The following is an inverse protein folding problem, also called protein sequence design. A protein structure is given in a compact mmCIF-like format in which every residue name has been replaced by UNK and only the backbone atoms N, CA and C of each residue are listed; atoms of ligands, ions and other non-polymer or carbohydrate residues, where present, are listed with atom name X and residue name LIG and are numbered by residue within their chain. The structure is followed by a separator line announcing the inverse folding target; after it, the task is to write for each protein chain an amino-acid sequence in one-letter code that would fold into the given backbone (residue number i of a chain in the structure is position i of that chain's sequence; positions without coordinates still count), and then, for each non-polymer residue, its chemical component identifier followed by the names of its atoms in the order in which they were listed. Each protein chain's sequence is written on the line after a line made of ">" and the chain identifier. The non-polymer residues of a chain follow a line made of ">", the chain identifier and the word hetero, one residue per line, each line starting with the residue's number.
data_IF_124632359373
#
_entry.id   IF_124632359373
#
_cell.length_a   1.000
_cell.length_b   1.000
_cell.length_c   1.000
_cell.angle_alpha   90.00
_cell.angle_beta   90.00
_cell.angle_gamma   90.00
#
_symmetry.space_group_name_H-M   'P 1'
#
loop_
_entity.id
_entity.type
_entity.pdbx_description
1 polymer ?
#
# COMPACT_ATOMS: atom_id res chain seq x y z
N UNK A 1 4.60 -26.53 11.96
CA UNK A 1 5.84 -26.01 12.42
C UNK A 1 5.74 -25.01 11.13
N UNK A 2 6.51 -23.92 11.26
CA UNK A 2 6.63 -22.71 9.97
C UNK A 2 8.61 -22.80 9.67
N UNK A 3 8.78 -24.02 9.78
CA UNK A 3 10.29 -24.20 9.50
C UNK A 3 10.69 -23.80 8.41
N UNK A 4 11.69 -23.48 8.34
CA UNK A 4 12.70 -22.70 6.71
C UNK A 4 11.59 -21.72 6.33
N UNK A 5 10.63 -21.24 6.79
CA UNK A 5 9.35 -19.88 6.67
C UNK A 5 9.54 -18.95 7.15
N UNK A 6 9.30 -17.60 6.55
CA UNK A 6 9.01 -16.15 7.18
C UNK A 6 7.32 -15.74 6.71
N UNK A 7 6.87 -15.71 7.75
CA UNK A 7 4.86 -15.40 7.32
C UNK A 7 5.17 -14.21 8.06
N UNK A 8 4.60 -13.08 6.75
CA UNK A 8 3.85 -11.78 7.52
C UNK A 8 2.63 -11.31 7.49
N UNK A 9 2.25 -10.73 8.29
CA UNK A 9 0.50 -10.28 7.98
C UNK A 9 1.02 -8.75 7.47
N UNK A 10 0.10 -7.81 6.98
CA UNK A 10 0.16 -6.99 7.13
C UNK A 10 -1.38 -5.80 6.46
N UNK A 11 -1.66 -4.88 7.11
CA UNK A 11 -3.02 -4.06 7.03
C UNK A 11 -2.53 -2.53 7.13
N UNK A 12 -3.74 -1.69 6.31
CA UNK A 12 -3.62 -0.20 6.74
C UNK A 12 -4.36 0.16 6.28
N UNK A 13 -5.11 1.19 7.71
CA UNK A 13 -6.43 2.08 7.96
C UNK A 13 -6.41 3.52 7.96
N UNK A 14 -7.20 4.10 7.32
CA UNK A 14 -7.09 5.35 6.87
C UNK A 14 -8.44 6.11 7.80
N UNK A 15 -8.92 6.77 8.63
CA UNK A 15 -9.99 7.88 9.23
C UNK A 15 -10.25 9.02 8.04
N UNK A 16 -10.89 8.44 7.45
CA UNK A 16 -11.48 9.32 6.25
C UNK A 16 -10.01 9.16 4.61
N UNK A 17 -10.67 9.59 3.96
CA UNK A 17 -9.76 9.00 2.65
C UNK A 17 -9.20 10.31 1.89
N UNK A 18 -8.69 10.93 1.63
CA UNK A 18 -7.68 10.97 2.97
C UNK A 18 -8.03 11.39 4.21
N UNK A 19 -6.77 11.15 5.03
CA UNK A 19 -7.13 11.45 6.30
C UNK A 19 -5.88 10.62 7.42
N UNK A 20 -6.02 11.16 9.00
CA UNK A 20 -5.02 10.05 9.60
C UNK A 20 -5.08 8.52 9.37
N UNK A 21 -3.85 8.20 9.27
CA UNK A 21 -3.82 6.99 8.84
C UNK A 21 -2.84 6.00 9.74
N UNK A 22 -2.72 4.94 9.89
CA UNK A 22 -1.61 4.08 10.14
C UNK A 22 -1.76 2.64 9.83
N UNK A 23 -0.37 1.92 9.90
CA UNK A 23 -0.52 1.10 9.18
C UNK A 23 0.70 -0.41 10.20
N UNK A 24 0.48 -1.66 10.07
CA UNK A 24 0.74 -2.74 11.37
C UNK A 24 1.24 -3.43 10.25
N UNK A 25 1.89 -4.26 10.40
CA UNK A 25 2.40 -5.35 9.88
C UNK A 25 3.31 -6.54 11.23
N UNK A 26 2.98 -7.87 11.03
CA UNK A 26 3.69 -9.17 11.84
C UNK A 26 4.16 -9.53 11.11
N UNK A 27 5.57 -9.67 11.77
CA UNK A 27 7.11 -10.39 11.11
C UNK A 27 7.04 -11.75 11.84
N UNK A 28 7.15 -13.23 11.26
CA UNK A 28 7.31 -14.12 11.98
C UNK A 28 8.39 -15.17 11.34
N UNK A 29 9.12 -14.93 12.07
CA UNK A 29 10.25 -15.97 11.86
C UNK A 29 10.81 -17.72 12.16
N UNK A 30 10.27 -18.06 11.10
CA UNK A 30 9.94 -19.86 11.85
C UNK A 30 11.07 -20.51 12.11
N UNK A 31 12.15 -19.99 11.69
CA UNK A 31 13.61 -20.75 12.38
C UNK A 31 14.02 -20.17 13.50
N UNK A 32 14.14 -18.89 13.83
CA UNK A 32 14.14 -18.32 14.73
C UNK A 32 13.14 -18.17 16.22
N UNK A 33 12.08 -18.76 15.29
CA UNK A 33 11.00 -18.90 16.24
C UNK A 33 10.89 -17.31 16.74
N UNK A 34 10.56 -16.34 16.22
CA UNK A 34 10.55 -15.42 16.61
C UNK A 34 9.37 -14.27 16.17
N UNK A 35 8.47 -13.23 16.50
CA UNK A 35 7.83 -12.33 15.95
C UNK A 35 8.11 -11.04 16.55
N UNK A 36 8.03 -9.99 15.29
CA UNK A 36 8.09 -8.64 15.34
C UNK A 36 6.90 -8.12 14.79
N UNK A 37 6.26 -7.32 15.62
CA UNK A 37 5.19 -6.07 15.41
C UNK A 37 5.96 -4.78 14.76
N UNK A 38 5.55 -4.14 14.11
CA UNK A 38 5.96 -3.14 12.75
C UNK A 38 4.37 -2.33 12.66
N UNK A 39 4.63 -0.71 13.36
CA UNK A 39 3.62 0.26 13.18
C UNK A 39 3.79 1.72 12.74
N UNK A 40 3.48 2.27 12.49
CA UNK A 40 3.40 3.78 12.33
C UNK A 40 1.93 4.64 11.64
N UNK A 41 1.96 5.77 12.32
CA UNK A 41 0.68 7.09 11.96
C UNK A 41 1.31 7.43 10.85
N UNK A 42 0.55 8.08 10.10
CA UNK A 42 0.77 9.16 9.28
C UNK A 42 -0.44 10.31 9.22
N UNK A 43 -0.11 11.11 9.89
CA UNK A 43 -1.05 12.24 9.92
C UNK A 43 -2.64 12.92 8.72
N UNK A 44 -1.74 12.85 7.51
CA UNK A 44 -2.27 12.93 6.03
C UNK A 44 -1.78 12.09 5.23
N UNK A 45 -2.53 10.70 4.72
CA UNK A 45 -2.44 9.91 4.09
C UNK A 45 -3.77 9.11 3.31
N UNK A 46 -3.86 8.26 2.86
CA UNK A 46 -5.07 7.43 2.09
C UNK A 46 -4.99 5.94 2.66
N UNK A 47 -5.49 4.96 2.69
CA UNK A 47 -5.78 3.79 2.82
C UNK A 47 -4.78 3.26 2.13
N UNK A 48 -4.99 3.05 0.59
CA UNK A 48 -3.73 2.07 -0.60
C UNK A 48 -2.27 2.97 0.07
N UNK A 49 -2.10 3.77 0.46
CA UNK A 49 -0.77 4.16 0.86
C UNK A 49 -0.27 3.43 2.35
N UNK A 50 -1.35 3.19 3.15
CA UNK A 50 -0.44 2.31 4.52
C UNK A 50 -0.72 1.38 3.95
N UNK A 51 -1.43 0.77 3.19
CA UNK A 51 -1.72 -1.05 2.85
C UNK A 51 -0.47 -1.46 2.32
N UNK A 52 -0.06 -0.33 0.89
CA UNK A 52 1.80 -0.77 0.77
C UNK A 52 2.38 -0.36 1.74
N UNK A 53 2.74 0.55 2.15
CA UNK A 53 3.93 1.17 3.27
C UNK A 53 4.27 -0.11 4.66
N UNK A 54 2.89 -0.37 4.93
CA UNK A 54 2.89 -1.88 5.87
C UNK A 54 3.89 -3.07 5.60
N UNK A 55 3.28 -3.49 4.27
CA UNK A 55 3.86 -4.58 3.03
C UNK A 55 5.31 -4.04 3.13
N UNK A 56 5.63 -2.94 2.65
CA UNK A 56 7.23 -2.59 2.00
C UNK A 56 8.25 -2.63 3.71
N UNK A 57 7.40 -1.66 5.07
CA UNK A 57 7.98 -1.89 5.71
C UNK A 57 8.56 -3.11 6.48
N UNK A 58 7.56 -4.71 6.49
CA UNK A 58 7.49 -6.17 6.68
C UNK A 58 8.85 -6.53 5.25
N UNK A 59 8.92 -6.17 4.72
CA UNK A 59 9.73 -6.75 3.67
C UNK A 59 11.29 -5.75 3.95
N UNK A 60 11.07 -5.14 4.21
CA UNK A 60 12.84 -4.26 4.05
C UNK A 60 13.35 -5.09 5.76
N UNK A 61 12.56 -4.86 6.63
CA UNK A 61 12.52 -5.96 7.72
C UNK A 61 13.49 -7.39 7.72
N UNK A 62 12.81 -7.81 6.82
CA UNK A 62 13.27 -9.24 5.88
C UNK A 62 14.28 -9.01 5.26
N UNK A 63 14.68 -8.20 4.13
CA UNK A 63 15.59 -8.17 3.27
C UNK A 63 17.04 -7.56 4.58
N UNK A 64 16.95 -7.14 5.99
CA UNK A 64 17.78 -6.99 6.26
C UNK A 64 18.19 -7.94 7.61
N UNK A 65 17.42 -8.71 7.21
CA UNK A 65 17.35 -10.09 8.91
C UNK A 65 18.54 -11.52 8.00
N UNK A 66 19.45 -11.82 9.08
CA UNK A 66 19.78 -13.22 7.94
C UNK A 66 19.23 -13.84 8.05
N UNK A 67 17.95 -14.50 8.56
CA UNK A 67 17.42 -15.35 8.51
C UNK A 67 16.76 -15.36 7.03
N UNK A 68 16.71 -14.59 6.34
CA UNK A 68 16.44 -14.63 4.76
C UNK A 68 17.21 -15.74 3.96
N UNK A 69 18.57 -15.69 3.94
CA UNK A 69 18.98 -16.25 3.49
C UNK A 69 18.94 -17.85 4.00
N UNK A 70 18.46 -18.32 4.69
CA UNK A 70 18.20 -19.52 5.42
C UNK A 70 16.80 -20.04 4.98
N UNK A 71 15.75 -19.20 4.62
CA UNK A 71 14.61 -19.22 4.53
C UNK A 71 14.10 -19.61 2.81
N UNK A 72 13.30 -20.79 3.04
CA UNK A 72 12.71 -21.29 2.16
C UNK A 72 11.79 -20.64 1.22
N UNK A 73 10.46 -20.27 2.20
CA UNK A 73 9.57 -19.71 1.45
C UNK A 73 8.95 -18.47 2.48
N UNK A 74 8.56 -17.36 1.70
CA UNK A 74 7.87 -16.07 2.27
C UNK A 74 6.43 -15.73 2.04
N UNK A 75 5.78 -15.86 3.06
CA UNK A 75 4.50 -16.02 2.69
C UNK A 75 3.59 -14.18 3.06
N UNK A 76 3.55 -13.48 2.17
CA UNK A 76 2.80 -12.48 2.82
C UNK A 76 1.19 -12.74 2.79
N UNK A 77 0.46 -12.46 3.62
CA UNK A 77 -0.68 -12.43 4.05
C UNK A 77 -1.30 -10.38 4.00
N UNK A 78 -2.35 -10.73 3.39
CA UNK A 78 -2.90 -9.56 3.16
C UNK A 78 -4.12 -9.45 2.63
N UNK A 79 -5.19 -8.65 3.55
CA UNK A 79 -6.72 -8.38 2.54
C UNK A 79 -6.71 -7.18 1.73
N UNK A 80 -5.90 -6.48 1.09
CA UNK A 80 -5.66 -5.46 0.39
C UNK A 80 -5.13 -6.38 -0.78
N UNK A 81 -6.07 -6.55 -1.78
CA UNK A 81 -6.35 -6.90 -3.34
C UNK A 81 -5.71 -6.30 -4.39
N UNK A 82 -5.50 -4.48 -3.63
CA UNK A 82 -4.57 -3.48 -4.24
C UNK A 82 -3.24 -3.87 -3.99
N UNK A 83 -2.68 -3.99 -2.90
CA UNK A 83 -1.52 -4.60 -2.75
C UNK A 83 -1.14 -5.87 -3.48
N UNK A 84 -1.70 -6.92 -3.14
CA UNK A 84 -1.43 -8.19 -4.03
C UNK A 84 -1.17 -8.15 -5.44
N UNK A 85 -2.73 -7.58 -6.33
CA UNK A 85 -2.53 -7.29 -7.67
C UNK A 85 -1.26 -5.97 -8.29
N UNK A 86 -1.18 -5.32 -7.33
CA UNK A 86 -0.48 -4.11 -8.08
C UNK A 86 1.23 -4.70 -7.88
N UNK A 87 1.70 -5.18 -7.27
CA UNK A 87 3.02 -6.27 -7.16
C UNK A 87 3.25 -7.29 -7.87
N UNK A 88 2.12 -8.64 -8.09
CA UNK A 88 2.17 -9.40 -8.88
C UNK A 88 1.40 -9.34 -9.79
N UNK A 89 0.71 -8.76 -10.87
CA UNK A 89 0.36 -8.11 -12.10
C UNK A 89 0.85 -6.59 -12.49
N UNK A 90 0.34 -5.89 -11.81
CA UNK A 90 0.19 -4.59 -12.57
C UNK A 90 1.73 -3.66 -13.23
N UNK A 91 2.35 -3.74 -11.98
CA UNK A 91 3.95 -3.52 -11.36
C UNK A 91 4.70 -3.93 -13.00
N UNK A 92 4.49 -5.01 -13.55
CA UNK A 92 5.26 -5.36 -14.32
C UNK A 92 4.92 -4.85 -15.90
N UNK A 93 3.42 -4.12 -15.87
CA UNK A 93 2.90 -3.13 -17.39
C UNK A 93 2.96 -1.79 -16.81
N UNK A 94 3.62 -1.16 -15.56
CA UNK A 94 3.95 0.05 -15.10
C UNK A 94 5.33 0.26 -15.39
N UNK A 95 5.79 -0.35 -15.31
CA UNK A 95 7.40 -0.57 -15.41
C UNK A 95 7.69 -0.64 -17.02
N UNK A 96 7.51 -1.33 -17.83
CA UNK A 96 7.12 -1.35 -19.33
C UNK A 96 6.94 -0.05 -19.87
N UNK A 97 5.78 0.88 -19.30
CA UNK A 97 5.71 1.86 -19.79
C UNK A 97 6.14 3.08 -19.07
N UNK A 98 7.38 2.79 -18.70
CA UNK A 98 7.69 4.37 -17.64
C UNK A 98 6.50 4.78 -16.48
N UNK A 99 6.20 3.71 -15.66
CA UNK A 99 5.06 3.98 -14.81
C UNK A 99 4.17 4.66 -14.98
N UNK A 100 3.43 4.77 -16.53
CA UNK A 100 2.38 5.01 -17.00
C UNK A 100 1.12 3.66 -16.86
N UNK A 101 -0.19 4.24 -16.70
CA UNK A 101 -1.18 3.43 -16.86
C UNK A 101 -2.14 3.33 -17.64
N UNK A 102 -2.47 2.14 -18.48
CA UNK A 102 -3.25 2.11 -19.78
C UNK A 102 -3.56 3.07 -20.55
N UNK A 103 -3.91 4.19 -19.65
CA UNK A 103 -4.82 5.24 -20.27
C UNK A 103 -3.31 6.61 -20.60
N UNK A 104 -2.41 6.09 -20.55
CA UNK A 104 -0.94 7.00 -19.93
C UNK A 104 -1.28 8.14 -18.84
N UNK A 105 -1.94 7.95 -18.16
CA UNK A 105 -1.56 9.05 -16.71
C UNK A 105 -0.95 8.27 -15.93
N UNK A 106 -0.10 9.22 -15.13
CA UNK A 106 0.81 8.49 -14.40
C UNK A 106 0.58 7.64 -13.15
N UNK A 107 1.07 6.80 -12.64
CA UNK A 107 0.51 5.57 -11.73
C UNK A 107 0.49 6.56 -10.27
N UNK A 108 -0.80 5.81 -9.85
CA UNK A 108 -0.72 6.82 -8.22
C UNK A 108 0.50 5.76 -7.44
N UNK A 109 0.58 6.38 -6.37
CA UNK A 109 1.74 5.87 -5.60
C UNK A 109 2.68 5.31 -5.88
N UNK A 110 3.51 5.44 -7.06
CA UNK A 110 4.61 5.26 -7.67
C UNK A 110 5.46 5.00 -7.00
N UNK A 111 5.68 6.20 -6.04
CA UNK A 111 6.56 6.54 -5.17
C UNK A 111 7.18 5.44 -4.67
N UNK A 112 5.78 4.79 -3.55
CA UNK A 112 5.83 3.73 -2.58
C UNK A 112 5.93 2.28 -3.64
N UNK A 113 5.62 2.07 -4.93
CA UNK A 113 5.74 0.96 -5.91
C UNK A 113 6.82 0.84 -6.25
N UNK A 114 7.69 1.69 -6.33
CA UNK A 114 9.05 1.76 -7.00
C UNK A 114 9.93 1.50 -5.88
N UNK A 115 9.66 1.89 -4.47
CA UNK A 115 10.39 1.11 -3.10
C UNK A 115 10.10 0.05 -2.93
N UNK A 116 8.51 -0.63 -3.06
CA UNK A 116 8.11 -1.89 -2.94
C UNK A 116 8.76 -2.73 -3.92
N UNK A 117 8.78 -2.70 -5.17
CA UNK A 117 9.68 -3.38 -6.53
C UNK A 117 10.86 -3.51 -6.21
N UNK A 118 11.87 -2.52 -5.66
CA UNK A 118 13.35 -2.27 -5.33
C UNK A 118 13.57 -3.10 -3.73
N UNK A 119 12.81 -3.57 -3.02
CA UNK A 119 12.79 -4.14 -1.88
C UNK A 119 12.87 -5.63 -2.67
N UNK A 120 11.74 -5.97 -2.99
CA UNK A 120 11.56 -7.29 -3.58
C UNK A 120 12.13 -7.82 -4.39
N UNK A 121 13.02 -7.19 -5.06
CA UNK A 121 13.89 -7.13 -6.48
C UNK A 121 15.22 -7.39 -5.64
N UNK A 122 15.48 -6.47 -4.32
CA UNK A 122 17.05 -6.80 -3.62
C UNK A 122 16.74 -8.26 -2.52
N UNK A 123 14.89 -8.84 -2.27
CA UNK A 123 14.94 -10.25 -1.50
C UNK A 123 15.40 -11.51 -2.54
N UNK A 124 14.84 -11.16 -3.82
CA UNK A 124 15.17 -12.28 -4.65
C UNK A 124 16.77 -12.53 -5.13
N UNK A 125 17.36 -10.91 -5.21
CA UNK A 125 19.11 -11.29 -5.22
C UNK A 125 19.36 -11.76 -4.35
N UNK A 126 19.22 -11.60 -3.10
CA UNK A 126 19.37 -12.02 -1.48
C UNK A 126 19.62 -13.61 -1.59
N UNK A 127 18.40 -14.19 -1.86
CA UNK A 127 17.80 -15.33 -1.87
C UNK A 127 17.05 -15.75 -2.83
N UNK A 128 17.55 -16.05 -3.82
CA UNK A 128 17.20 -16.44 -5.81
C UNK A 128 16.52 -18.07 -5.53
N UNK A 129 16.65 -18.73 -4.43
CA UNK A 129 15.77 -19.62 -4.37
C UNK A 129 14.39 -19.14 -3.36
N UNK A 130 14.33 -18.50 -2.67
CA UNK A 130 13.39 -18.20 -2.02
C UNK A 130 11.98 -18.31 -3.06
N UNK A 131 11.20 -18.85 -2.76
CA UNK A 131 9.68 -18.98 -2.61
C UNK A 131 9.04 -17.82 -2.43
N UNK A 132 8.63 -16.93 -2.29
CA UNK A 132 7.14 -15.78 -2.31
C UNK A 132 6.42 -15.77 -2.89
N UNK A 133 5.56 -15.57 -1.88
CA UNK A 133 4.12 -16.00 -1.86
C UNK A 133 3.18 -14.38 -1.80
N UNK A 134 2.03 -14.16 -2.36
CA UNK A 134 1.72 -13.27 -1.87
C UNK A 134 0.06 -13.65 -1.66
N UNK A 135 -0.82 -13.83 -0.36
CA UNK A 135 -1.50 -14.63 -0.45
C UNK A 135 -3.13 -13.47 0.18
N UNK A 136 -4.21 -13.37 -0.45
CA UNK A 136 -5.32 -13.45 0.25
C UNK A 136 -5.86 -13.39 1.44
N UNK A 137 -5.76 -12.91 2.49
CA UNK A 137 -6.53 -12.93 3.59
C UNK A 137 -8.53 -12.10 3.73
N UNK A 138 -9.25 -12.90 4.04
CA UNK A 138 -10.32 -12.16 4.07
C UNK A 138 -10.18 -11.57 5.95
N UNK A 139 -10.51 -9.96 5.15
CA UNK A 139 -10.67 -8.94 6.20
C UNK A 139 -11.91 -9.22 7.60
N UNK A 140 -11.84 -9.08 8.97
CA UNK A 140 -12.27 -9.46 9.81
C UNK A 140 -13.35 -10.87 9.90
N UNK A 141 -12.53 -11.48 9.44
CA UNK A 141 -12.82 -13.25 9.43
C UNK A 141 -12.19 -14.17 10.35
N UNK A 142 -11.71 -13.73 11.67
CA UNK A 142 -11.46 -14.37 12.65
C UNK A 142 -9.89 -14.99 12.38
N UNK A 143 -9.18 -13.96 11.50
CA UNK A 143 -8.02 -14.60 10.88
C UNK A 143 -6.66 -13.99 12.21
N UNK A 144 -6.66 -14.10 13.31
CA UNK A 144 -5.63 -13.27 14.40
C UNK A 144 -4.58 -12.28 13.95
N UNK A 145 -3.69 -12.99 12.99
CA UNK A 145 -2.58 -12.24 12.47
C UNK A 145 -3.11 -10.96 11.93
N UNK A 146 -4.03 -10.85 10.92
CA UNK A 146 -5.23 -9.84 10.20
C UNK A 146 -5.25 -8.93 11.06
N UNK A 147 -6.46 -9.65 12.13
CA UNK A 147 -7.30 -9.19 13.15
C UNK A 147 -6.06 -7.88 14.34
N UNK A 148 -4.89 -8.62 14.02
CA UNK A 148 -3.92 -7.88 15.45
C UNK A 148 -3.70 -6.57 14.36
N UNK A 149 -3.19 -7.18 13.03
CA UNK A 149 -2.80 -5.33 12.29
C UNK A 149 -3.36 -4.57 11.67
N UNK A 150 -5.32 -4.94 11.79
CA UNK A 150 -6.22 -4.07 11.63
C UNK A 150 -6.61 -3.00 12.91
N UNK A 151 -6.58 -4.03 14.38
CA UNK A 151 -6.39 -3.67 15.49
C UNK A 151 -5.13 -1.90 15.63
N UNK A 152 -4.13 -2.53 15.70
CA UNK A 152 -2.91 -2.12 15.67
C UNK A 152 -2.95 -0.25 14.47
N UNK A 153 -2.93 -0.82 13.17
CA UNK A 153 -3.64 0.34 12.32
C UNK A 153 -4.75 1.45 12.50
N UNK A 154 -5.70 0.80 12.72
CA UNK A 154 -6.80 1.29 13.27
C UNK A 154 -6.56 2.42 14.73
N UNK A 155 -5.90 1.99 15.50
CA UNK A 155 -5.40 2.43 17.03
C UNK A 155 -4.66 3.61 16.76
N UNK A 156 -3.74 3.53 15.80
CA UNK A 156 -2.56 4.40 15.14
C UNK A 156 -3.50 5.61 14.43
N UNK A 157 -4.38 5.78 13.95
CA UNK A 157 -5.00 6.25 12.74
C UNK A 157 -5.97 7.42 14.06
N UNK A 158 -6.07 7.30 15.30
CA UNK A 158 -6.30 7.94 16.71
C UNK A 158 -5.32 8.42 17.12
N UNK A 159 -4.29 8.03 17.15
CA UNK A 159 -3.17 8.52 18.07
C UNK A 159 -3.23 7.87 19.15
N UNK A 160 -3.80 6.58 19.07
CA UNK A 160 -4.19 5.45 20.21
C UNK A 160 -2.50 4.79 20.59
N UNK A 161 -2.07 4.58 22.16
CA UNK A 161 -0.79 4.01 22.29
C UNK A 161 -1.27 2.07 22.63
N UNK A 162 -0.15 1.55 21.17
CA UNK A 162 -0.52 0.46 21.31
C UNK A 162 1.43 -0.29 21.81
N UNK A 163 0.98 -0.93 22.72
CA UNK A 163 2.27 -1.58 22.94
C UNK A 163 2.83 -2.99 21.82
N UNK A 164 3.59 -2.75 21.39
CA UNK A 164 4.69 -3.42 20.20
C UNK A 164 5.11 -4.46 20.25
N UNK A 165 4.61 -5.58 20.00
CA UNK A 165 5.45 -7.20 20.74
C UNK A 165 6.44 -7.49 19.66
N UNK A 166 7.92 -7.93 20.00
CA UNK A 166 9.34 -8.02 20.06
C UNK A 166 9.62 -9.07 20.46
N UNK A 167 9.86 -10.36 20.54
CA UNK A 167 9.60 -11.44 21.01
C UNK A 167 9.69 -13.05 20.68
N UNK A 168 9.80 -13.96 21.56
CA UNK A 168 10.00 -15.34 21.17
C UNK A 168 8.37 -15.72 20.98
N UNK A 169 8.33 -16.32 19.55
CA UNK A 169 7.02 -16.79 18.88
C UNK A 169 6.13 -17.51 19.95
N UNK A 170 6.78 -18.88 21.10
CA UNK A 170 5.91 -18.99 21.73
C UNK A 170 5.24 -18.45 22.83
N UNK A 171 5.50 -17.07 23.03
CA UNK A 171 4.98 -15.93 23.88
C UNK A 171 4.04 -15.16 23.58
N UNK A 172 3.69 -15.33 22.14
CA UNK A 172 3.05 -14.35 21.39
C UNK A 172 1.64 -14.59 21.86
N UNK A 173 0.62 -13.41 21.12
CA UNK A 173 -0.69 -13.62 20.97
C UNK A 173 -1.64 -14.31 20.86
N UNK A 174 -1.27 -15.11 19.89
CA UNK A 174 -2.09 -15.87 19.16
C UNK A 174 -1.13 -17.50 18.77
N UNK A 175 -1.72 -18.48 18.61
CA UNK A 175 -0.37 -19.45 18.19
C UNK A 175 -0.57 -19.35 16.15
N UNK A 176 1.35 -18.37 16.19
CA UNK A 176 1.76 -18.31 15.15
C UNK A 176 2.04 -19.39 13.86
N UNK A 177 1.86 -20.73 14.39
CA UNK A 177 2.42 -21.49 13.91
C UNK A 177 0.79 -22.04 13.08
N UNK A 178 -0.63 -22.09 13.83
CA UNK A 178 -1.57 -22.45 12.36
C UNK A 178 -1.32 -21.39 11.45
N UNK A 179 -1.61 -21.75 10.42
CA UNK A 179 -1.70 -21.00 9.29
C UNK A 179 -3.18 -20.95 9.13
N UNK A 180 -3.89 -19.85 8.49
CA UNK A 180 -5.33 -19.57 8.09
C UNK A 180 -4.94 -20.42 6.53
N UNK A 181 -6.46 -20.92 6.06
CA UNK A 181 -7.07 -21.38 4.80
C UNK A 181 -6.74 -20.00 3.76
N UNK A 182 -5.58 -20.27 3.03
CA UNK A 182 -5.54 -19.46 1.73
C UNK A 182 -6.63 -19.20 0.81
N UNK A 183 -7.09 -18.68 0.39
CA UNK A 183 -8.49 -17.98 -0.61
C UNK A 183 -7.82 -17.91 -1.91
N UNK A 184 -8.76 -17.82 -2.76
CA UNK A 184 -8.19 -17.20 -4.06
C UNK A 184 -7.92 -15.87 -4.27
N UNK A 185 -7.42 -15.20 -4.56
CA UNK A 185 -7.71 -13.76 -4.85
C UNK A 185 -9.20 -13.40 -5.41
N UNK A 186 -9.78 -12.38 -5.04
CA UNK A 186 -10.96 -12.01 -5.10
C UNK A 186 -11.11 -11.16 -6.57
N UNK A 187 -11.88 -11.76 -7.81
CA UNK A 187 -11.97 -10.57 -8.83
C UNK A 187 -12.03 -9.53 -8.37
N UNK A 188 -11.65 -8.60 -8.99
CA UNK A 188 -11.89 -7.11 -8.86
C UNK A 188 -13.43 -6.59 -9.55
N UNK A 189 -14.27 -6.66 -9.24
CA UNK A 189 -15.74 -6.21 -9.86
C UNK A 189 -15.19 -5.32 -10.64
N UNK A 190 -15.56 -5.30 -12.15
CA UNK A 190 -15.74 -4.48 -13.08
C UNK A 190 -16.33 -3.44 -12.45
N UNK A 191 -15.54 -2.20 -12.29
CA UNK A 191 -15.92 -0.73 -12.22
C UNK A 191 -16.97 -0.53 -13.48
N UNK A 192 -18.31 -0.42 -13.42
CA UNK A 192 -19.00 0.02 -14.47
C UNK A 192 -18.66 1.32 -14.97
N UNK A 193 -17.82 0.99 -15.76
CA UNK A 193 -18.00 2.62 -16.05
C UNK A 193 -18.52 2.89 -16.88
N UNK A 194 -19.45 3.20 -16.89
CA UNK A 194 -20.79 4.04 -17.76
C UNK A 194 -19.99 5.36 -18.22
N UNK A 195 -20.27 5.57 -19.48
CA UNK A 195 -19.78 6.81 -20.12
C UNK A 195 -18.36 7.70 -19.41
N UNK A 196 -17.52 7.27 -19.90
CA UNK A 196 -16.48 8.09 -19.48
C UNK A 196 -17.11 9.39 -19.84
N UNK A 197 -16.49 10.23 -18.45
CA UNK A 197 -17.33 11.58 -18.45
C UNK A 197 -16.43 12.81 -18.52
N UNK A 198 -15.90 13.67 -19.39
CA UNK A 198 -15.19 14.32 -19.88
C UNK A 198 -14.40 14.80 -18.62
N UNK A 199 -12.68 14.60 -18.68
CA UNK A 199 -12.33 15.30 -17.48
C UNK A 199 -11.12 16.20 -17.98
N UNK A 200 -10.86 16.79 -17.35
CA UNK A 200 -9.65 17.95 -17.53
C UNK A 200 -9.30 18.57 -16.50
N UNK A 201 -7.90 19.14 -16.58
CA UNK A 201 -7.08 19.37 -14.99
C UNK A 201 -7.52 21.36 -15.06
N UNK A 202 -6.97 21.13 -14.06
CA UNK A 202 -7.54 22.46 -13.71
C UNK A 202 -5.61 23.66 -13.03
N UNK A 203 -5.30 23.87 -13.10
CA UNK A 203 -3.94 25.02 -12.40
C UNK A 203 -4.09 26.10 -11.86
N UNK A 204 -3.63 26.50 -10.82
CA UNK A 204 -3.81 27.96 -10.52
C UNK A 204 -2.09 28.08 -9.96
N UNK A 205 -1.80 29.45 -10.97
CA UNK A 205 -0.21 29.58 -10.60
C UNK A 205 -0.16 30.97 -10.79
N UNK A 206 0.10 31.71 -9.69
CA UNK A 206 0.92 33.34 -9.38
C UNK A 206 -0.57 33.52 -10.02
N UNK A 207 -2.00 33.61 -9.43
CA UNK A 207 -2.97 34.53 -9.68
C UNK A 207 -3.99 34.12 -11.02
N UNK A 208 -3.22 32.86 -12.14
CA UNK A 208 -3.78 32.64 -13.00
C UNK A 208 -3.97 31.41 -13.05
N UNK A 209 -5.21 31.10 -13.52
CA UNK A 209 -6.18 29.66 -13.57
C UNK A 209 -6.37 29.25 -15.04
N UNK A 210 -5.42 28.09 -15.47
CA UNK A 210 -5.33 27.41 -16.72
C UNK A 210 -6.23 26.19 -16.33
N UNK A 211 -6.88 25.94 -17.69
CA UNK A 211 -7.08 24.42 -17.95
C UNK A 211 -6.26 23.67 -19.39
N UNK A 212 -6.39 22.68 -18.79
CA UNK A 212 -5.60 21.63 -19.41
C UNK A 212 -6.24 19.74 -19.52
N UNK A 213 -6.16 19.89 -20.70
CA UNK A 213 -7.06 18.55 -21.69
C UNK A 213 -5.81 17.27 -20.72
N UNK A 214 -4.96 16.92 -20.84
CA UNK A 214 -4.35 15.83 -20.10
C UNK A 214 -3.38 16.43 -18.53
N UNK A 215 -3.18 15.03 -17.40
CA UNK A 215 -2.16 15.59 -17.00
C UNK A 215 -0.87 15.98 -17.43
N UNK A 216 -0.64 15.53 -18.35
CA UNK A 216 1.19 16.07 -18.91
C UNK A 216 1.05 17.66 -19.31
N UNK A 217 -0.01 18.03 -19.68
CA UNK A 217 0.27 19.54 -19.90
C UNK A 217 -0.07 19.94 -18.50
N UNK A 218 -0.39 19.46 -17.29
CA UNK A 218 -0.62 20.18 -16.26
C UNK A 218 0.14 20.34 -15.30
N UNK A 219 0.89 19.22 -15.73
CA UNK A 219 2.05 19.01 -15.28
C UNK A 219 3.46 19.64 -15.74
N UNK A 220 3.69 20.05 -16.52
CA UNK A 220 4.77 21.00 -17.12
C UNK A 220 4.52 22.19 -16.66
N UNK A 221 2.96 22.61 -16.83
CA UNK A 221 2.80 23.95 -15.90
C UNK A 221 3.20 24.05 -13.99
N UNK A 222 3.12 22.94 -13.39
CA UNK A 222 3.09 23.09 -11.98
C UNK A 222 3.90 22.37 -11.19
N UNK A 223 4.92 21.54 -11.95
CA UNK A 223 6.29 20.50 -11.96
C UNK A 223 7.09 21.98 -11.66
N UNK A 224 7.77 21.63 -9.91
CA UNK A 224 8.53 22.74 -9.26
C UNK A 224 8.37 23.99 -9.03
N UNK A 225 6.72 24.36 -9.27
CA UNK A 225 6.25 25.65 -8.26
C UNK A 225 5.34 25.55 -7.70
N UNK A 226 5.46 26.42 -7.23
CA UNK A 226 3.88 27.01 -6.00
C UNK A 226 2.78 26.90 -6.71
N UNK A 227 1.95 26.13 -6.98
CA UNK A 227 0.99 25.89 -7.70
C UNK A 227 -0.32 25.04 -6.93
N UNK A 228 -1.30 25.47 -7.20
CA UNK A 228 -2.65 24.86 -6.76
C UNK A 228 -3.17 23.84 -8.29
N UNK A 229 -3.54 22.50 -8.20
CA UNK A 229 -4.15 22.20 -9.14
C UNK A 229 -4.77 20.68 -8.98
N UNK A 230 -6.08 20.75 -9.32
CA UNK A 230 -6.26 19.47 -9.59
C UNK A 230 -7.47 18.82 -11.29
N UNK A 231 -7.72 17.81 -10.85
CA UNK A 231 -8.80 16.82 -12.27
C UNK A 231 -10.03 17.29 -11.72
N UNK A 232 -10.55 17.52 -12.77
CA UNK A 232 -12.44 17.85 -12.64
C UNK A 232 -13.24 17.30 -13.67
N UNK A 233 -14.30 17.18 -13.76
CA UNK A 233 -14.73 15.92 -14.77
C UNK A 233 -16.17 16.81 -14.67
N UNK A 234 -16.63 17.86 -14.21
CA UNK A 234 -17.59 18.97 -14.41
C UNK A 234 -17.59 19.93 -14.64
N UNK A 235 -18.11 21.34 -15.14
CA UNK A 235 -18.40 22.63 -14.76
C UNK A 235 -18.95 22.57 -13.44
N UNK A 236 -19.51 22.27 -12.79
CA UNK A 236 -19.99 22.01 -11.43
C UNK A 236 -18.90 21.99 -10.30
N UNK A 237 -18.05 21.11 -10.71
CA UNK A 237 -16.65 20.32 -10.11
C UNK A 237 -15.72 21.70 -10.33
N UNK A 238 -15.48 22.44 -11.20
CA UNK A 238 -14.73 23.72 -11.36
C UNK A 238 -14.65 24.74 -10.79
N UNK A 239 -16.33 24.90 -11.05
CA UNK A 239 -16.21 26.36 -9.67
C UNK A 239 -16.45 25.78 -8.38
N UNK A 240 -16.45 24.68 -7.60
CA UNK A 240 -16.09 24.34 -6.63
C UNK A 240 -14.90 24.60 -6.09
N UNK A 241 -14.08 24.05 -6.65
CA UNK A 241 -12.55 24.33 -6.93
C UNK A 241 -12.02 25.50 -6.48
N UNK A 242 -12.50 26.14 -7.53
CA UNK A 242 -12.14 27.49 -8.19
C UNK A 242 -12.62 28.41 -6.82
N UNK A 243 -13.94 28.02 -6.30
CA UNK A 243 -14.40 28.66 -4.80
C UNK A 243 -13.47 28.26 -3.59
N UNK A 244 -12.85 27.24 -4.23
CA UNK A 244 -12.02 26.78 -2.69
C UNK A 244 -10.52 27.73 -2.92
N UNK A 245 -10.23 27.62 -3.78
CA UNK A 245 -8.84 28.91 -4.18
C UNK A 245 -8.68 29.85 -4.34
N UNK A 246 -9.93 30.42 -3.57
CA UNK A 246 -10.16 31.83 -3.43
C UNK A 246 -10.51 32.39 -5.04
N UNK A 247 -10.85 31.68 -5.71
CA UNK A 247 -10.43 32.48 -7.42
C UNK A 247 -12.15 32.28 -7.59
N UNK A 248 -12.33 33.93 -7.82
CA UNK A 248 -13.53 34.55 -7.78
C UNK A 248 -13.86 34.62 -9.61
#
# INVERSE_FOLDING_TARGET
>A
MLKDQIVIYSDGACSGNPGPGGWASIVIFGNKKYVQELARAEPATTNNRMEITGSLAALILCANSPELLTTKKMIMLTDSVYVIRGITEWIFGWKKRGWKTAANEPVSNQDLWEELDAVVTKIKALNPNLEMQWSFVKGHAGIAGNERCDQIAVAFTKDDYVDLYKGSADNYLFDVYEMPELKPLPEMKKKDSGPKKPAWYISYINGVLTKHNTWSECEAKVKGRAAKFKKVSSHAEEEQVKKSWGVS
#
